data_IF_306851719886
#
_entry.id   IF_306851719886
#
_cell.length_a   1.000
_cell.length_b   1.000
_cell.length_c   1.000
_cell.angle_alpha   90.00
_cell.angle_beta   90.00
_cell.angle_gamma   90.00
#
_symmetry.space_group_name_H-M   'P 1'
#
loop_
_entity.id
_entity.type
_entity.pdbx_description
1 polymer ?
#
# COMPACT_ATOMS: atom_id res chain seq x y z
N UNK A 1 20.11 16.00 -6.22
CA UNK A 1 19.71 14.96 -7.00
C UNK A 1 20.78 15.58 -8.61
N UNK A 2 20.91 14.26 -9.28
CA UNK A 2 21.36 14.31 -10.23
C UNK A 2 19.99 14.70 -11.55
N UNK A 3 20.35 14.89 -12.89
CA UNK A 3 19.62 15.91 -13.96
C UNK A 3 18.85 14.17 -14.47
N UNK A 4 19.45 13.27 -14.56
CA UNK A 4 18.05 11.80 -14.57
C UNK A 4 17.54 11.37 -13.53
N UNK A 5 18.26 11.41 -12.32
CA UNK A 5 16.85 11.43 -11.19
C UNK A 5 15.75 12.45 -11.39
N UNK A 6 16.04 13.90 -11.33
CA UNK A 6 14.83 14.81 -11.45
C UNK A 6 13.99 13.78 -12.46
N UNK A 7 14.42 14.11 -13.89
CA UNK A 7 13.78 13.59 -15.07
C UNK A 7 12.89 12.31 -15.06
N UNK A 8 13.36 11.48 -14.34
CA UNK A 8 12.52 10.24 -14.25
C UNK A 8 11.30 10.46 -12.86
N UNK A 9 11.29 11.45 -11.87
CA UNK A 9 10.83 11.59 -10.66
C UNK A 9 9.55 12.70 -11.44
N UNK A 10 10.05 13.25 -11.90
CA UNK A 10 9.33 14.17 -12.78
C UNK A 10 8.24 13.44 -14.23
N UNK A 11 8.40 12.97 -15.02
CA UNK A 11 7.93 11.65 -15.84
C UNK A 11 7.00 10.89 -15.09
N UNK A 12 7.62 10.47 -13.61
CA UNK A 12 6.57 9.73 -12.65
C UNK A 12 5.85 10.05 -12.30
N UNK A 13 5.61 12.00 -12.06
CA UNK A 13 4.53 12.66 -11.64
C UNK A 13 3.38 12.74 -12.46
N UNK A 14 3.82 13.20 -14.22
CA UNK A 14 3.32 13.56 -14.80
C UNK A 14 2.06 12.05 -15.48
N UNK A 15 3.21 11.16 -15.63
CA UNK A 15 2.04 9.41 -15.67
C UNK A 15 0.80 9.39 -14.17
N UNK A 16 1.63 9.40 -13.50
CA UNK A 16 0.34 9.44 -12.15
C UNK A 16 -0.75 10.49 -11.80
N UNK A 17 -0.29 11.66 -12.72
CA UNK A 17 -1.48 12.74 -12.44
C UNK A 17 -2.37 11.97 -13.75
N UNK A 18 -1.74 12.22 -14.51
CA UNK A 18 -2.81 11.82 -15.76
C UNK A 18 -3.47 10.81 -15.40
N UNK A 19 -2.92 10.05 -14.92
CA UNK A 19 -3.55 8.93 -14.58
C UNK A 19 -4.83 8.75 -13.73
N UNK A 20 -4.59 9.38 -12.17
CA UNK A 20 -5.62 9.76 -11.27
C UNK A 20 -7.17 10.60 -11.76
N UNK A 21 -6.59 12.00 -12.82
CA UNK A 21 -7.41 12.76 -13.69
C UNK A 21 -8.42 12.15 -14.41
N UNK A 22 -7.87 10.69 -15.12
CA UNK A 22 -8.89 10.07 -15.95
C UNK A 22 -9.53 9.00 -15.07
N UNK A 23 -9.42 8.51 -14.20
CA UNK A 23 -10.13 7.97 -12.92
C UNK A 23 -11.03 9.13 -12.11
N UNK A 24 -10.78 9.93 -12.17
CA UNK A 24 -11.82 10.86 -11.59
C UNK A 24 -12.27 10.86 -12.58
N UNK A 25 -12.24 11.55 -13.70
CA UNK A 25 -13.52 11.46 -15.07
C UNK A 25 -13.98 10.65 -15.25
N UNK A 26 -13.48 9.18 -15.10
CA UNK A 26 -14.69 7.95 -15.40
C UNK A 26 -15.63 8.01 -14.20
N UNK A 27 -15.23 8.05 -12.90
CA UNK A 27 -16.27 8.34 -11.90
C UNK A 27 -17.45 8.98 -11.63
N UNK A 28 -17.02 9.77 -12.61
CA UNK A 28 -17.71 11.16 -12.72
C UNK A 28 -17.32 12.26 -11.08
N UNK A 29 -16.37 12.02 -10.74
CA UNK A 29 -15.70 13.20 -9.32
C UNK A 29 -14.48 13.92 -9.72
N UNK A 30 -14.43 15.21 -9.02
CA UNK A 30 -13.53 15.86 -9.13
C UNK A 30 -12.04 15.92 -9.49
N UNK A 31 -11.60 16.17 -10.09
CA UNK A 31 -9.76 15.84 -10.58
C UNK A 31 -8.97 15.93 -9.18
N UNK A 32 -7.88 15.32 -8.52
CA UNK A 32 -7.73 15.56 -7.43
C UNK A 32 -5.70 16.16 -7.55
N UNK A 33 -5.15 16.89 -7.23
CA UNK A 33 -3.79 17.21 -7.46
C UNK A 33 -3.12 16.55 -6.65
N UNK A 34 -2.28 15.38 -7.00
CA UNK A 34 -1.55 14.23 -6.43
C UNK A 34 -0.47 15.27 -5.24
N UNK A 35 0.03 16.10 -5.53
CA UNK A 35 1.22 17.00 -5.19
C UNK A 35 -0.01 17.43 -3.35
N UNK A 36 -0.90 18.09 -3.87
CA UNK A 36 -1.62 18.60 -2.84
C UNK A 36 -1.83 18.14 -1.93
N UNK A 37 -2.40 16.11 -2.13
CA UNK A 37 -2.71 15.34 -1.27
C UNK A 37 -1.42 14.97 -0.46
N UNK A 38 -0.32 14.32 -0.81
CA UNK A 38 0.78 14.72 -0.42
C UNK A 38 1.56 15.86 0.74
N UNK A 39 0.70 17.00 0.43
CA UNK A 39 1.24 18.36 1.24
C UNK A 39 0.37 18.59 2.33
N UNK A 40 -0.59 17.58 2.19
CA UNK A 40 -1.90 17.22 3.28
C UNK A 40 -1.25 17.11 4.64
N UNK A 41 -1.79 18.01 5.85
CA UNK A 41 -1.48 18.60 7.13
C UNK A 41 -2.72 16.71 7.73
N UNK A 42 -1.05 15.68 8.39
CA UNK A 42 -1.96 14.16 9.05
C UNK A 42 -1.91 14.59 10.39
N UNK A 43 -3.08 14.36 11.02
CA UNK A 43 -3.51 14.30 12.38
C UNK A 43 -3.83 12.69 12.47
N UNK A 44 -2.58 12.10 13.35
CA UNK A 44 -3.14 10.39 13.44
C UNK A 44 -3.65 10.28 14.77
N UNK A 45 -5.22 9.76 14.70
CA UNK A 45 -5.56 9.20 15.51
C UNK A 45 -5.54 7.44 15.96
N UNK A 46 -5.22 7.54 17.13
CA UNK A 46 -5.20 6.22 17.63
C UNK A 46 -6.15 5.20 17.81
N UNK A 47 -6.88 6.47 18.30
CA UNK A 47 -8.71 5.08 18.15
C UNK A 47 -8.59 4.73 16.87
N UNK A 48 -8.93 5.03 16.01
CA UNK A 48 -9.44 4.94 14.86
C UNK A 48 -8.48 3.68 14.46
N UNK A 49 -6.98 3.95 14.15
CA UNK A 49 -5.96 2.79 14.05
C UNK A 49 -6.60 1.73 14.94
N UNK A 50 -6.43 1.46 16.44
CA UNK A 50 -7.56 0.89 17.66
C UNK A 50 -8.53 -0.35 16.41
N UNK A 51 -9.10 0.74 15.84
CA UNK A 51 -10.84 0.56 15.46
C UNK A 51 -10.58 -0.42 14.03
N UNK A 52 -9.55 0.15 13.11
CA UNK A 52 -9.76 -0.44 12.20
C UNK A 52 -9.06 -1.89 12.22
N UNK A 53 -7.90 -1.64 13.24
CA UNK A 53 -7.20 -2.74 13.48
C UNK A 53 -7.99 -4.36 14.05
N UNK A 54 -9.53 -4.24 14.90
CA UNK A 54 -9.50 -5.16 15.84
C UNK A 54 -10.75 -5.06 14.84
N UNK A 55 -11.56 -4.25 13.58
CA UNK A 55 -12.57 -4.72 12.46
C UNK A 55 -11.46 -5.79 11.63
N UNK A 56 -9.97 -5.70 10.87
CA UNK A 56 -9.06 -6.17 10.77
C UNK A 56 -9.11 -7.96 11.11
N UNK A 57 -9.05 -7.90 12.41
CA UNK A 57 -8.67 -9.19 13.48
C UNK A 57 -9.75 -9.42 13.20
N UNK A 58 -11.40 -9.41 13.85
CA UNK A 58 -11.96 -10.30 13.57
C UNK A 58 -12.68 -10.78 12.24
N UNK A 59 -12.50 -10.12 11.01
CA UNK A 59 -12.74 -10.37 9.98
C UNK A 59 -12.51 -11.49 9.36
N UNK A 60 -13.57 -12.26 9.12
CA UNK A 60 -12.75 -13.46 8.35
C UNK A 60 -11.64 -13.68 7.41
N UNK A 61 -11.45 -14.60 6.89
CA UNK A 61 -10.27 -14.97 6.01
C UNK A 61 -10.71 -14.16 4.30
N UNK A 62 -12.17 -14.64 3.85
CA UNK A 62 -13.02 -14.70 3.05
C UNK A 62 -14.24 -13.56 3.23
N UNK A 63 -14.64 -12.52 2.98
CA UNK A 63 -16.04 -11.65 2.53
C UNK A 63 -16.42 -12.16 1.61
N UNK A 64 -17.85 -12.88 1.32
CA UNK A 64 -18.25 -12.54 0.18
C UNK A 64 -18.37 -11.77 -0.88
N UNK A 65 -18.82 -11.82 -1.84
CA UNK A 65 -19.26 -10.47 -2.87
C UNK A 65 -17.77 -9.93 -3.06
N UNK A 66 -16.79 -9.94 -2.81
CA UNK A 66 -15.69 -9.42 -2.97
C UNK A 66 -14.58 -9.63 -4.40
N UNK A 67 -15.16 -10.77 -5.21
CA UNK A 67 -14.20 -11.72 -5.87
C UNK A 67 -14.27 -10.65 -7.61
N UNK A 68 -14.82 -10.34 -7.92
CA UNK A 68 -15.72 -9.00 -9.00
C UNK A 68 -14.66 -7.71 -8.45
N UNK A 69 -14.55 -7.45 -7.04
CA UNK A 69 -13.99 -5.88 -6.87
C UNK A 69 -12.43 -6.59 -6.56
N UNK A 70 -12.42 -7.61 -6.60
CA UNK A 70 -10.85 -7.90 -6.34
C UNK A 70 -10.26 -8.26 -7.87
N UNK A 71 -10.43 -8.86 -8.76
CA UNK A 71 -10.32 -8.77 -10.11
C UNK A 71 -10.27 -7.44 -10.76
N UNK A 72 -11.01 -6.59 -10.52
CA UNK A 72 -11.26 -5.17 -11.14
C UNK A 72 -9.95 -4.90 -10.37
N UNK A 73 -9.65 -4.83 -8.86
CA UNK A 73 -8.30 -4.33 -8.74
C UNK A 73 -6.97 -4.87 -8.85
N UNK A 74 -6.59 -6.16 -9.21
CA UNK A 74 -5.90 -6.95 -10.47
C UNK A 74 -5.72 -6.30 -11.71
N UNK A 75 -6.95 -5.98 -12.60
CA UNK A 75 -6.87 -4.91 -13.92
C UNK A 75 -6.51 -3.88 -13.26
N UNK A 76 -6.48 -2.56 -12.44
CA UNK A 76 -6.32 -1.77 -11.85
C UNK A 76 -5.00 -1.73 -11.85
N UNK A 77 -3.95 -2.69 -10.50
CA UNK A 77 -2.63 -2.96 -10.64
C UNK A 77 -2.07 -2.87 -12.14
N UNK A 78 -2.16 -3.49 -12.82
CA UNK A 78 -1.70 -4.37 -13.88
C UNK A 78 -1.80 -2.69 -15.16
N UNK A 79 -2.89 -2.07 -14.99
CA UNK A 79 -2.50 -1.11 -15.24
C UNK A 79 -1.98 0.56 -14.80
N UNK A 80 -1.78 0.27 -13.68
CA UNK A 80 -0.61 1.28 -12.90
C UNK A 80 0.79 0.74 -13.18
N UNK A 81 0.77 -0.42 -12.91
CA UNK A 81 2.35 -1.81 -13.29
C UNK A 81 3.45 -1.19 -14.82
N UNK A 82 2.38 -0.89 -15.61
CA UNK A 82 2.49 -0.45 -16.73
C UNK A 82 3.12 1.44 -16.94
N UNK A 83 2.53 1.97 -16.39
CA UNK A 83 2.41 3.16 -15.94
C UNK A 83 4.43 3.61 -15.54
N UNK A 84 4.87 2.58 -14.13
CA UNK A 84 5.90 2.36 -13.99
C UNK A 84 6.73 1.95 -14.76
N UNK A 85 6.53 0.83 -15.63
CA UNK A 85 8.22 1.06 -17.08
C UNK A 85 7.64 2.02 -18.21
N UNK A 86 6.54 2.68 -17.96
CA UNK A 86 6.65 4.01 -18.98
C UNK A 86 7.25 4.92 -18.12
N UNK A 87 7.32 4.97 -17.06
CA UNK A 87 8.42 5.89 -16.46
C UNK A 87 9.99 5.91 -16.65
N UNK A 88 10.27 4.56 -16.86
CA UNK A 88 11.51 4.28 -17.13
C UNK A 88 12.48 3.56 -15.98
N UNK A 89 10.93 2.77 -14.92
CA UNK A 89 11.35 2.32 -14.18
C UNK A 89 11.17 0.96 -13.85
N UNK A 90 12.18 -0.09 -14.07
CA UNK A 90 12.08 -1.78 -14.09
C UNK A 90 11.89 -2.00 -12.46
N UNK A 91 11.27 -3.55 -12.83
CA UNK A 91 10.35 -3.83 -11.95
C UNK A 91 11.18 -5.04 -11.50
N UNK A 92 12.37 -6.20 -10.22
CA UNK A 92 12.45 -7.09 -10.14
C UNK A 92 12.73 -8.40 -8.99
N UNK A 93 11.77 -8.90 -9.00
CA UNK A 93 12.42 -9.44 -7.84
C UNK A 93 13.03 -9.50 -6.84
N UNK A 94 12.86 -9.29 -5.40
CA UNK A 94 14.28 -9.75 -4.52
C UNK A 94 14.81 -11.34 -4.05
N UNK A 95 16.15 -11.28 -4.56
CA UNK A 95 16.01 -12.67 -4.36
C UNK A 95 17.51 -12.99 -2.80
N UNK A 96 17.72 -11.78 -2.24
CA UNK A 96 18.57 -12.10 -1.50
C UNK A 96 17.93 -12.11 0.31
N UNK A 97 18.87 -12.45 0.78
CA UNK A 97 18.08 -12.21 2.83
C UNK A 97 16.92 -11.29 2.95
N UNK A 98 16.22 -11.14 3.84
CA UNK A 98 15.28 -10.38 4.12
C UNK A 98 14.94 -9.30 3.46
N UNK A 99 14.99 -8.22 3.90
CA UNK A 99 13.98 -7.18 2.96
C UNK A 99 14.87 -6.57 1.66
N UNK A 100 14.41 -5.79 0.81
CA UNK A 100 15.28 -5.26 -0.42
C UNK A 100 15.99 -3.72 0.12
N UNK A 101 15.18 -3.30 1.09
CA UNK A 101 15.50 -1.98 1.55
C UNK A 101 15.93 -1.40 3.12
N UNK A 102 16.74 -1.01 4.00
CA UNK A 102 16.83 -0.83 4.86
C UNK A 102 15.46 0.03 5.48
N UNK A 103 15.00 1.28 4.83
CA UNK A 103 14.18 1.95 5.03
C UNK A 103 13.74 2.41 3.93
N UNK A 104 12.25 3.49 3.88
CA UNK A 104 11.86 3.73 2.93
C UNK A 104 13.23 5.02 2.31
N UNK A 105 13.42 5.58 2.75
CA UNK A 105 14.74 6.95 2.13
C UNK A 105 15.51 5.80 1.01
N UNK A 106 16.04 4.88 1.58
CA UNK A 106 16.61 4.01 0.97
C UNK A 106 16.05 3.38 -0.57
N UNK A 107 14.89 3.13 -0.20
CA UNK A 107 13.94 2.77 -1.17
C UNK A 107 13.95 4.35 -2.62
N UNK A 108 13.38 5.44 -1.76
CA UNK A 108 12.98 6.39 -2.92
C UNK A 108 14.74 6.76 -3.36
N UNK A 109 15.58 6.82 -2.62
CA UNK A 109 16.92 6.97 -3.64
C UNK A 109 16.90 5.64 -4.16
N UNK A 110 17.04 5.17 -4.10
CA UNK A 110 17.72 3.74 -5.08
C UNK A 110 17.32 4.06 -6.07
N UNK A 111 15.63 3.74 -5.99
CA UNK A 111 14.31 3.60 -7.09
C UNK A 111 14.51 4.98 -8.05
N UNK A 112 14.68 6.19 -7.40
CA UNK A 112 15.11 7.38 -8.75
C UNK A 112 16.07 7.35 -9.17
N UNK A 113 17.36 6.91 -8.29
CA UNK A 113 18.85 7.16 -8.71
C UNK A 113 19.24 5.94 -9.92
N UNK A 114 18.37 4.66 -9.83
CA UNK A 114 19.01 3.58 -11.33
C UNK A 114 17.79 3.02 -11.60
N UNK A 115 16.15 3.95 -11.52
CA UNK A 115 15.10 3.19 -12.17
C UNK A 115 15.45 1.53 -12.11
N UNK A 116 15.57 1.26 -10.81
CA UNK A 116 15.35 0.22 -10.47
C UNK A 116 14.55 -0.41 -8.92
N UNK A 117 13.48 -1.07 -8.86
CA UNK A 117 12.79 -1.70 -8.39
C UNK A 117 12.34 -2.36 -7.69
N UNK A 118 13.19 -3.32 -7.03
CA UNK A 118 13.43 -4.58 -6.26
C UNK A 118 12.16 -4.34 -4.84
N UNK A 119 10.89 -5.99 -5.49
CA UNK A 119 10.11 -6.30 -4.82
C UNK A 119 10.02 -7.33 -3.84
N UNK A 120 9.92 -7.14 -2.40
CA UNK A 120 9.68 -8.25 -1.37
C UNK A 120 8.45 -8.99 -1.71
N UNK A 121 8.72 -10.27 -2.68
CA UNK A 121 7.53 -11.33 -3.18
C UNK A 121 6.43 -11.98 -1.98
N UNK A 122 5.68 -11.87 -2.59
CA UNK A 122 4.23 -12.30 -1.78
C UNK A 122 4.61 -13.64 -0.53
N UNK A 123 5.30 -14.66 -1.76
CA UNK A 123 6.22 -16.10 -1.47
C UNK A 123 6.81 -15.28 0.15
N UNK A 124 7.54 -14.50 0.46
CA UNK A 124 8.24 -14.49 1.81
C UNK A 124 7.83 -14.04 2.20
N UNK A 125 6.86 -12.64 2.78
CA UNK A 125 5.55 -12.51 3.32
C UNK A 125 4.79 -12.86 4.00
N UNK A 126 3.55 -13.49 3.16
CA UNK A 126 2.94 -14.00 3.55
C UNK A 126 2.85 -15.65 3.58
N UNK A 127 3.77 -16.21 3.20
CA UNK A 127 4.33 -17.52 2.68
C UNK A 127 3.85 -18.08 1.11
N UNK A 128 4.67 -19.55 1.06
CA UNK A 128 3.80 -20.02 0.02
C UNK A 128 2.02 -19.41 -0.07
N UNK A 129 1.76 -19.91 -1.25
CA UNK A 129 0.01 -20.40 -1.44
C UNK A 129 -0.19 -21.60 -0.60
N UNK A 130 -0.80 -21.40 0.75
CA UNK A 130 -1.31 -22.80 1.78
C UNK A 130 -1.26 -21.70 3.21
N UNK A 131 -1.10 -20.67 3.54
CA UNK A 131 -1.16 -20.35 5.12
C UNK A 131 -2.38 -19.48 5.80
N UNK A 132 -2.80 -19.48 4.46
CA UNK A 132 -4.37 -18.42 4.41
C UNK A 132 -5.03 -18.16 3.42
N UNK A 133 -5.53 -19.36 2.26
CA UNK A 133 -6.65 -19.68 2.10
C UNK A 133 -6.26 -18.90 0.50
N UNK A 134 -7.20 -19.09 -0.61
CA UNK A 134 -7.01 -18.34 -1.92
C UNK A 134 -7.31 -16.95 -2.15
N UNK A 135 -6.71 -16.27 -1.51
CA UNK A 135 -6.50 -14.52 -1.66
C UNK A 135 -6.93 -14.55 -3.55
N UNK A 136 -7.57 -13.81 -3.65
CA UNK A 136 -7.19 -13.42 -5.64
C UNK A 136 -6.02 -12.78 -5.87
N UNK A 137 -5.67 -11.95 -5.15
CA UNK A 137 -4.17 -11.73 -5.25
C UNK A 137 -2.88 -12.05 -5.25
N UNK A 138 -3.21 -13.66 -4.99
CA UNK A 138 -2.30 -14.42 -4.66
C UNK A 138 -2.20 -15.33 -6.18
N UNK A 139 -3.16 -14.99 -6.92
CA UNK A 139 -3.15 -15.55 -8.55
C UNK A 139 -2.27 -14.95 -9.32
N UNK A 140 -1.24 -15.57 -10.60
CA UNK A 140 -0.26 -15.08 -11.32
C UNK A 140 -1.17 -13.79 -11.65
N UNK A 141 0.15 -12.81 -12.30
CA UNK A 141 -0.54 -11.34 -12.88
C UNK A 141 -0.58 -11.85 -14.52
N UNK A 142 0.10 -12.66 -14.77
CA UNK A 142 0.82 -12.89 -16.12
C UNK A 142 1.65 -11.86 -16.63
N UNK A 143 2.66 -11.82 -15.53
CA UNK A 143 4.23 -10.84 -15.53
C UNK A 143 5.37 -11.48 -15.46
N UNK A 144 6.28 -11.03 -15.97
CA UNK A 144 7.65 -12.37 -15.69
C UNK A 144 8.02 -11.12 -15.74
N UNK A 145 9.00 -10.73 -14.17
CA UNK A 145 10.61 -10.47 -13.89
C UNK A 145 11.58 -10.98 -13.01
N UNK A 146 12.98 -10.81 -13.85
CA UNK A 146 13.79 -11.67 -13.15
C UNK A 146 13.96 -13.29 -13.18
N UNK A 147 12.97 -13.90 -14.63
CA UNK A 147 12.75 -15.16 -14.39
C UNK A 147 11.55 -15.71 -13.84
N UNK A 148 10.98 -15.24 -12.97
CA UNK A 148 9.43 -15.42 -11.81
C UNK A 148 9.03 -14.79 -12.68
N UNK A 149 7.40 -15.37 -12.21
CA UNK A 149 5.77 -15.39 -12.52
C UNK A 149 5.94 -14.45 -11.01
N UNK A 150 5.48 -13.22 -11.36
CA UNK A 150 4.78 -12.20 -10.16
C UNK A 150 3.28 -12.50 -10.07
N UNK A 151 2.83 -12.43 -8.71
CA UNK A 151 1.32 -12.39 -8.29
C UNK A 151 1.24 -11.56 -8.25
N UNK A 152 -0.81 -11.42 -8.57
CA UNK A 152 -1.32 -9.96 -8.59
C UNK A 152 -0.47 -8.73 -7.26
N UNK A 153 -0.55 -9.71 -5.78
CA UNK A 153 -0.09 -8.68 -4.68
C UNK A 153 1.40 -8.94 -5.03
N UNK A 154 2.29 -8.99 -6.05
CA UNK A 154 3.66 -8.42 -5.95
C UNK A 154 3.40 -7.50 -6.78
N UNK A 155 2.79 -7.83 -7.70
CA UNK A 155 2.07 -5.58 -8.76
C UNK A 155 1.72 -4.75 -7.99
N UNK A 156 0.62 -5.12 -6.81
CA UNK A 156 -0.05 -4.25 -5.94
C UNK A 156 1.12 -3.53 -5.21
N UNK A 157 1.91 -4.49 -4.39
CA UNK A 157 3.00 -3.98 -3.66
C UNK A 157 3.94 -3.24 -4.59
N UNK A 158 4.39 -3.40 -5.61
CA UNK A 158 5.15 -2.48 -6.91
C UNK A 158 4.52 -1.44 -6.87
N UNK A 159 3.21 -0.99 -7.30
CA UNK A 159 2.58 0.23 -7.52
C UNK A 159 2.37 0.98 -6.54
N UNK A 160 2.05 0.49 -5.41
CA UNK A 160 2.20 0.91 -3.89
C UNK A 160 3.48 1.56 -3.67
N UNK A 161 4.67 1.11 -3.88
CA UNK A 161 6.05 1.53 -3.34
C UNK A 161 6.15 2.40 -4.36
N UNK A 162 6.03 2.20 -5.75
CA UNK A 162 6.13 3.60 -6.73
C UNK A 162 5.49 4.70 -6.08
N UNK A 163 3.68 4.62 -6.15
CA UNK A 163 3.06 5.95 -6.47
C UNK A 163 3.10 6.10 -4.92
N UNK A 164 3.01 5.36 -3.90
CA UNK A 164 2.63 5.45 -2.76
C UNK A 164 3.87 6.09 -2.05
N UNK A 165 5.01 5.80 -2.19
CA UNK A 165 6.17 6.32 -1.33
C UNK A 165 7.36 6.51 -2.22
N UNK A 166 8.05 6.14 -3.57
CA UNK A 166 9.11 6.72 -3.94
C UNK A 166 8.45 8.23 -5.04
N UNK A 167 7.29 8.54 -5.09
CA UNK A 167 7.05 9.25 -6.11
C UNK A 167 7.02 10.61 -5.13
N UNK A 168 6.28 10.67 -3.99
CA UNK A 168 6.02 12.12 -2.87
C UNK A 168 7.06 11.58 -1.77
N UNK A 169 8.28 10.48 -1.44
CA UNK A 169 8.98 10.24 -0.77
C UNK A 169 8.39 10.06 0.65
N UNK A 170 7.59 9.27 0.62
CA UNK A 170 6.62 9.13 1.98
C UNK A 170 7.49 7.45 2.47
N UNK A 171 7.33 7.50 4.09
CA UNK A 171 8.12 7.03 4.58
C UNK A 171 7.41 5.71 5.32
N UNK A 172 7.60 4.00 4.96
CA UNK A 172 7.47 3.35 5.80
C UNK A 172 6.78 3.36 7.44
N UNK A 173 6.80 4.41 7.89
CA UNK A 173 6.02 4.56 9.44
C UNK A 173 4.36 4.84 9.32
N UNK A 174 3.47 4.76 10.17
CA UNK A 174 2.12 4.84 10.09
C UNK A 174 1.62 5.97 8.99
N UNK A 175 2.50 7.11 9.95
CA UNK A 175 2.35 8.81 9.14
C UNK A 175 2.22 8.71 7.86
N UNK A 176 3.55 8.48 7.54
CA UNK A 176 4.19 7.94 6.17
C UNK A 176 3.12 7.19 4.88
N UNK A 177 2.78 6.01 5.47
CA UNK A 177 1.57 5.17 4.82
C UNK A 177 0.46 5.10 4.79
N UNK A 178 0.02 6.00 5.86
CA UNK A 178 -1.58 7.00 5.59
C UNK A 178 -1.39 8.07 4.50
N UNK A 179 -0.61 9.05 4.45
CA UNK A 179 -0.38 9.68 3.06
C UNK A 179 0.06 8.72 2.05
N UNK A 180 0.92 7.88 1.96
CA UNK A 180 1.02 7.01 0.71
C UNK A 180 -0.04 6.63 0.06
N UNK A 181 -0.83 6.09 1.16
CA UNK A 181 -2.20 5.10 0.95
C UNK A 181 -3.08 6.46 0.41
N UNK A 182 -3.77 7.70 0.90
CA UNK A 182 -3.89 8.70 0.95
C UNK A 182 -4.10 9.21 -0.77
N UNK A 183 -2.70 9.21 -1.32
CA UNK A 183 -2.37 9.66 -2.66
C UNK A 183 -2.75 8.55 -3.32
N UNK A 184 -2.39 7.18 -3.25
CA UNK A 184 -2.43 6.03 -3.85
C UNK A 184 -3.87 5.74 -3.99
N UNK A 185 -4.72 5.84 -3.61
CA UNK A 185 -6.27 5.52 -3.50
C UNK A 185 -6.71 6.80 -4.70
N UNK A 186 -6.09 8.17 -4.70
CA UNK A 186 -6.56 8.91 -5.43
C UNK A 186 -6.14 8.23 -7.52
N UNK A 187 -5.29 7.51 -7.56
CA UNK A 187 -5.09 6.89 -8.55
C UNK A 187 -6.35 5.33 -9.06
N UNK A 188 -6.81 4.94 -7.86
CA UNK A 188 -7.98 4.10 -8.15
C UNK A 188 -9.34 4.39 -8.21
N UNK A 189 -10.06 3.75 -8.85
CA UNK A 189 -11.48 3.84 -8.75
C UNK A 189 -12.45 4.12 -8.14
N UNK A 190 -13.29 4.67 -7.15
CA UNK A 190 -13.71 5.04 -6.46
C UNK A 190 -14.57 3.91 -5.09
N UNK A 191 -15.19 2.97 -5.87
CA UNK A 191 -15.34 1.73 -5.73
C UNK A 191 -14.71 0.47 -5.37
N UNK A 192 -13.38 0.40 -5.61
CA UNK A 192 -12.26 0.04 -5.57
C UNK A 192 -11.85 0.36 -4.05
N UNK A 193 -11.95 1.52 -3.62
CA UNK A 193 -11.55 1.96 -2.39
C UNK A 193 -11.64 1.62 -1.19
N UNK A 194 -12.74 1.04 -0.86
CA UNK A 194 -12.78 -0.23 -0.09
C UNK A 194 -12.05 -1.67 0.52
N UNK A 195 -11.88 -1.88 -1.16
CA UNK A 195 -10.54 -3.42 -1.45
C UNK A 195 -9.04 -2.76 -0.77
N UNK A 196 -8.90 -1.61 -1.36
CA UNK A 196 -7.15 -0.80 -1.44
C UNK A 196 -7.45 -0.97 0.12
N UNK A 197 -7.99 -0.52 0.99
CA UNK A 197 -8.16 0.61 1.86
C UNK A 197 -7.73 -1.04 3.15
N UNK A 198 -8.59 -1.82 2.61
CA UNK A 198 -8.21 -3.49 3.41
C UNK A 198 -6.73 -4.13 3.15
N UNK A 199 -6.03 -3.77 1.90
CA UNK A 199 -4.96 -4.18 1.84
C UNK A 199 -3.69 -3.40 2.45
N UNK A 200 -4.02 -2.36 2.32
CA UNK A 200 -3.02 -0.74 2.76
C UNK A 200 -3.58 -0.85 4.32
N UNK A 201 -4.29 0.11 4.99
CA UNK A 201 -4.49 0.55 5.95
C UNK A 201 -5.02 -0.57 7.07
N UNK A 202 -6.24 -1.38 6.26
CA UNK A 202 -6.12 -2.61 7.41
C UNK A 202 -4.96 -3.46 8.05
N UNK A 203 -4.35 -3.58 7.36
CA UNK A 203 -2.92 -4.61 6.81
C UNK A 203 -1.68 -3.73 8.13
N UNK A 204 -1.88 -2.50 7.90
CA UNK A 204 -0.89 -1.42 8.45
C UNK A 204 -1.79 -1.43 10.40
N UNK A 205 -2.63 -1.35 10.44
CA UNK A 205 -3.37 -1.13 11.56
C UNK A 205 -3.09 -2.39 12.45
N UNK A 206 -3.44 -3.04 11.94
CA UNK A 206 -3.41 -4.71 12.43
C UNK A 206 -2.12 -4.67 12.77
N UNK A 207 -1.03 -4.51 12.09
CA UNK A 207 0.26 -4.87 12.16
C UNK A 207 0.71 -3.76 13.45
N UNK A 208 0.50 -2.92 13.32
CA UNK A 208 0.75 -1.31 14.25
C UNK A 208 0.20 -1.36 15.74
N UNK A 209 -1.22 -1.92 15.74
CA UNK A 209 -2.26 -1.53 16.40
C UNK A 209 -3.15 -2.56 16.83
N UNK A 210 -2.74 -4.08 16.40
CA UNK A 210 -3.58 -5.53 16.54
C UNK A 210 -3.49 -5.55 17.98
N UNK A 211 -4.69 -6.29 17.84
CA UNK A 211 -4.76 -7.37 19.29
C UNK A 211 -3.54 -8.21 19.92
N UNK A 212 -3.13 -8.57 18.83
CA UNK A 212 -1.55 -9.96 19.18
C UNK A 212 -0.30 -8.90 19.98
N UNK A 213 -0.65 -7.50 19.65
CA UNK A 213 0.25 -6.71 20.50
C UNK A 213 0.18 -5.88 21.83
N UNK A 214 -1.35 -6.27 22.38
CA UNK A 214 -2.21 -5.37 23.62
C UNK A 214 -1.61 -6.26 24.72
N UNK A 215 -1.79 -5.63 25.39
CA UNK A 215 -1.72 -6.43 26.71
C UNK A 215 -3.43 -6.69 27.38
N UNK A 216 -3.37 -7.91 28.10
CA UNK A 216 -4.58 -8.01 28.71
C UNK A 216 -5.85 -7.07 29.14
N UNK A 217 -5.04 -6.24 29.07
CA UNK A 217 -5.81 -4.29 29.54
C UNK A 217 -6.22 -3.73 28.33
N UNK A 218 -5.70 -4.06 27.28
CA UNK A 218 -6.11 -3.49 26.25
C UNK A 218 -4.89 -2.24 25.91
N UNK A 219 -4.17 -2.14 26.67
CA UNK A 219 -2.89 -1.10 26.22
C UNK A 219 -1.99 -1.51 25.19
N UNK A 220 -1.29 -0.64 24.83
CA UNK A 220 -0.18 -1.15 23.32
C UNK A 220 1.05 -0.88 24.33
N UNK A 221 2.02 -1.50 24.44
CA UNK A 221 3.41 -1.28 25.01
C UNK A 221 4.00 -0.71 24.08
N UNK A 222 4.77 0.18 24.65
CA UNK A 222 5.35 0.97 23.97
C UNK A 222 7.25 0.49 23.72
N UNK A 223 7.99 1.89 23.14
CA UNK A 223 9.48 0.88 23.15
C UNK A 223 10.01 1.43 24.39
N UNK A 224 10.45 0.02 24.93
CA UNK A 224 11.24 0.13 26.05
C UNK A 224 10.48 -0.40 27.39
N UNK A 225 9.05 -0.67 26.95
CA UNK A 225 8.10 -1.03 28.33
C UNK A 225 7.95 -2.93 27.89
N UNK A 226 8.03 -3.51 29.06
CA UNK A 226 7.41 -4.65 28.90
C UNK A 226 6.54 -5.44 28.25
N UNK A 227 6.78 -6.03 27.19
CA UNK A 227 5.88 -6.49 26.53
C UNK A 227 5.93 -5.48 25.21
N UNK A 228 6.56 -5.22 24.81
CA UNK A 228 6.82 -4.32 23.37
C UNK A 228 7.62 -6.00 22.52
N UNK A 229 6.71 -5.47 21.53
CA UNK A 229 7.47 -6.28 20.06
C UNK A 229 7.86 -5.50 18.75
N UNK A 230 8.99 -5.59 19.06
CA UNK A 230 9.70 -4.84 17.38
C UNK A 230 9.29 -5.49 16.34
N UNK A 231 9.01 -4.53 15.34
CA UNK A 231 8.43 -4.92 13.41
C UNK A 231 8.69 -6.24 13.42
N UNK A 232 10.45 -6.47 13.46
CA UNK A 232 10.97 -7.25 12.76
C UNK A 232 10.76 -9.28 13.53
N UNK A 233 9.79 -8.79 14.66
CA UNK A 233 9.53 -9.69 15.76
C UNK A 233 7.64 -9.58 15.56
N UNK A 234 7.32 -9.11 14.47
CA UNK A 234 5.81 -9.00 14.59
C UNK A 234 5.22 -10.32 13.48
N UNK A 235 4.33 -10.57 13.63
CA UNK A 235 3.70 -11.61 12.37
C UNK A 235 3.42 -10.43 11.42
N UNK A 236 3.46 -10.78 10.24
CA UNK A 236 2.66 -10.93 8.71
C UNK A 236 1.13 -10.76 8.83
N UNK A 237 1.21 -9.93 8.45
CA UNK A 237 -0.88 -9.70 8.87
C UNK A 237 -1.36 -10.89 7.79
N UNK A 238 -2.13 -11.48 8.20
CA UNK A 238 -3.24 -12.54 7.17
C UNK A 238 -3.71 -11.85 6.23
N UNK A 239 -3.85 -12.33 4.98
CA UNK A 239 -4.15 -11.60 4.02
C UNK A 239 -5.87 -11.99 3.84
N UNK A 240 -6.50 -11.07 4.18
CA UNK A 240 -7.96 -11.38 3.88
C UNK A 240 -8.77 -10.78 3.02
N UNK A 241 -9.72 -11.33 2.46
CA UNK A 241 -10.92 -10.61 2.05
C UNK A 241 -11.91 -9.56 2.06
N UNK A 242 -11.68 -8.74 2.65
CA UNK A 242 -12.10 -7.34 3.41
C UNK A 242 -12.71 -6.16 3.05
N UNK A 243 -13.67 -5.61 2.51
CA UNK A 243 -14.32 -4.23 2.50
C UNK A 243 -14.56 -3.57 3.32
N UNK A 244 -14.17 -2.27 3.40
CA UNK A 244 -14.05 -1.42 4.85
C UNK A 244 -15.67 -0.40 4.39
N UNK A 245 -16.72 -0.22 5.36
CA UNK A 245 -17.65 0.65 4.89
C UNK A 245 -17.25 1.99 4.97
N UNK A 246 -18.18 2.54 3.83
CA UNK A 246 -17.78 4.37 3.89
C UNK A 246 -17.53 4.88 4.43
N UNK A 247 -17.89 4.79 6.07
CA UNK A 247 -18.10 5.56 7.73
C UNK A 247 -16.12 5.58 7.41
N UNK A 248 -15.55 4.11 7.62
CA UNK A 248 -14.46 4.21 7.48
C UNK A 248 -13.61 4.97 6.88
N UNK A 249 -14.00 5.19 5.53
CA UNK A 249 -12.80 5.60 4.42
C UNK A 249 -12.91 7.14 4.52
N UNK A 250 -14.33 7.73 5.19
CA UNK A 250 -15.07 9.03 5.18
C UNK A 250 -13.72 10.02 6.59
N UNK A 251 -13.55 8.74 7.56
CA UNK A 251 -12.88 9.37 8.90
C UNK A 251 -11.28 8.73 8.49
N UNK A 252 -10.96 7.94 7.76
CA UNK A 252 -9.62 7.99 7.27
C UNK A 252 -9.51 9.50 6.08
N UNK A 253 -9.92 9.81 5.76
CA UNK A 253 -10.08 11.03 4.55
C UNK A 253 -10.34 12.22 5.59
N UNK A 254 -11.12 12.14 6.41
CA UNK A 254 -11.16 13.12 7.50
C UNK A 254 -9.81 13.52 8.57
N UNK A 255 -8.77 12.09 8.74
CA UNK A 255 -7.78 12.86 9.45
C UNK A 255 -6.73 13.60 8.83
N UNK A 256 -6.95 14.18 7.31
CA UNK A 256 -6.25 14.73 6.22
C UNK A 256 -7.13 15.89 6.38
N UNK A 257 -6.11 17.10 6.55
CA UNK A 257 -7.06 18.79 6.86
C UNK A 257 -6.48 19.36 5.13
N UNK A 258 -8.09 19.87 4.67
CA UNK A 258 -7.77 20.74 3.38
C UNK A 258 -6.85 21.71 3.91
N UNK A 259 -5.76 22.33 3.45
CA UNK A 259 -5.38 23.67 4.17
C UNK A 259 -6.31 24.42 2.54
N UNK A 260 -7.09 25.15 3.37
CA UNK A 260 -8.13 26.25 2.76
C UNK A 260 -7.44 27.05 2.19
#
# INVERSE_FOLDING_TARGET
>A
MSGDDHRLTVRLGELAQAHADRAAARAGVPAVRLDRLAAEPLRLDEDFCREVADRYDAAPMVTTGTERGYARLAEENLRQFRLIGDAGIRVLPWTGPGQPYRDSRDLVARVRSTGLLHVFLTRHGHGPAGAGGDHPLRAPAGVRAGGEELLHNDIFRAVHDVFGHVLFGNTFGPRGEFRATRCHLAMYPADLHPLVFAELVGQLCWFFHGPHLRRPDGTLPRRGEPGYVPPPRRPYPPQKQLVYDRRTLDRFAALFTSRG
#
